data_IF_336171577178
#
_entry.id   IF_336171577178
#
_cell.length_a   1.000
_cell.length_b   1.000
_cell.length_c   1.000
_cell.angle_alpha   90.00
_cell.angle_beta   90.00
_cell.angle_gamma   90.00
#
_symmetry.space_group_name_H-M   'P 1'
#
loop_
_entity.id
_entity.type
_entity.pdbx_description
1 polymer ?
#
# COMPACT_ATOMS: atom_id res chain seq x y z
N UNK A 1 2.91 -15.70 -5.84
CA UNK A 1 4.22 -15.17 -6.61
C UNK A 1 5.70 -15.05 -5.85
N UNK A 2 6.93 -15.19 -6.20
CA UNK A 2 7.73 -15.02 -5.28
C UNK A 2 9.03 -13.89 -6.65
N UNK A 3 9.10 -12.82 -6.12
CA UNK A 3 9.97 -12.10 -6.44
C UNK A 3 10.00 -10.64 -5.96
N UNK A 4 10.44 -9.79 -7.36
CA UNK A 4 10.12 -8.28 -6.49
C UNK A 4 9.38 -7.56 -7.48
N UNK A 5 8.61 -6.73 -7.34
CA UNK A 5 7.58 -5.83 -7.88
C UNK A 5 7.69 -4.63 -7.85
N UNK A 6 8.37 -3.48 -8.82
CA UNK A 6 8.96 -2.03 -8.35
C UNK A 6 7.96 -1.25 -9.47
N UNK A 7 7.09 -0.67 -8.89
CA UNK A 7 6.08 0.01 -9.83
C UNK A 7 6.70 1.63 -9.49
N UNK A 8 7.99 2.46 -9.83
CA UNK A 8 8.54 3.63 -10.00
C UNK A 8 8.59 4.03 -11.26
N UNK A 9 8.45 3.79 -12.48
CA UNK A 9 8.85 4.57 -13.84
C UNK A 9 8.20 6.19 -13.53
N UNK A 10 8.49 6.66 -14.49
CA UNK A 10 7.72 7.87 -14.74
C UNK A 10 6.51 7.25 -15.75
N UNK A 11 5.05 8.02 -15.13
CA UNK A 11 3.83 7.72 -15.98
C UNK A 11 3.48 6.47 -15.65
N UNK A 12 3.91 5.66 -15.31
CA UNK A 12 3.27 3.90 -14.68
C UNK A 12 1.62 4.40 -14.16
N UNK A 13 0.88 3.57 -14.90
CA UNK A 13 -0.49 4.04 -14.68
C UNK A 13 -0.98 3.07 -13.53
N UNK A 14 -1.92 3.75 -12.59
CA UNK A 14 -2.26 2.74 -11.48
C UNK A 14 -3.36 2.22 -11.72
N UNK A 15 -3.83 0.59 -11.94
CA UNK A 15 -4.98 -0.26 -12.21
C UNK A 15 -5.37 -0.54 -10.86
N UNK A 16 -6.15 -1.78 -10.98
CA UNK A 16 -6.79 -2.38 -10.05
C UNK A 16 -6.02 -3.71 -9.98
N UNK A 17 -5.42 -4.12 -8.53
CA UNK A 17 -4.21 -4.93 -8.72
C UNK A 17 -4.72 -5.73 -7.42
N UNK A 18 -4.55 -7.12 -7.40
CA UNK A 18 -4.71 -8.19 -6.48
C UNK A 18 -3.54 -9.35 -6.72
N UNK A 19 -3.33 -8.83 -5.91
CA UNK A 19 -1.66 -9.93 -5.91
C UNK A 19 -2.02 -10.86 -4.34
N UNK A 20 -2.12 -12.42 -4.45
CA UNK A 20 -2.19 -13.23 -3.16
C UNK A 20 -1.03 -14.04 -3.53
N UNK A 21 -0.57 -14.49 -1.67
CA UNK A 21 0.34 -15.76 -1.77
C UNK A 21 2.05 -15.22 -2.40
N UNK A 22 2.28 -13.45 -2.35
CA UNK A 22 3.34 -12.81 -2.61
C UNK A 22 4.59 -13.22 -1.72
N UNK A 23 6.06 -13.68 -2.26
CA UNK A 23 6.88 -13.63 -1.41
C UNK A 23 8.16 -12.77 -2.23
N UNK A 24 8.33 -12.13 -1.02
CA UNK A 24 9.49 -11.20 -1.71
C UNK A 24 9.43 -9.67 -1.71
N UNK A 25 9.95 -8.64 -2.60
CA UNK A 25 9.88 -7.36 -1.90
C UNK A 25 9.25 -6.57 -3.37
N UNK A 26 8.20 -5.60 -2.57
CA UNK A 26 7.19 -4.88 -3.15
C UNK A 26 7.07 -3.05 -2.88
N UNK A 27 7.84 -2.51 -4.35
CA UNK A 27 7.52 -1.04 -4.13
C UNK A 27 6.94 -0.43 -5.20
N UNK A 28 5.87 0.59 -4.64
CA UNK A 28 5.24 1.30 -5.25
C UNK A 28 5.53 2.95 -4.72
N UNK A 29 5.77 3.71 -5.83
CA UNK A 29 6.34 4.82 -5.63
C UNK A 29 4.74 5.55 -6.40
N UNK A 30 3.66 6.08 -5.78
CA UNK A 30 2.13 6.61 -6.50
C UNK A 30 2.89 8.27 -6.75
N UNK A 31 3.72 8.81 -6.58
CA UNK A 31 4.11 10.07 -6.67
C UNK A 31 4.58 9.99 -8.29
N UNK A 32 5.11 8.61 -8.98
CA UNK A 32 4.96 9.29 -10.23
C UNK A 32 4.16 8.92 -11.34
N UNK A 33 3.12 7.90 -10.50
CA UNK A 33 2.16 7.61 -11.13
C UNK A 33 0.90 8.27 -12.13
N UNK A 34 0.13 7.83 -12.78
CA UNK A 34 -0.58 8.25 -13.65
C UNK A 34 -1.78 7.39 -12.89
N UNK A 35 -2.48 8.40 -12.36
CA UNK A 35 -3.73 7.70 -10.77
C UNK A 35 -4.94 7.98 -11.32
N UNK A 36 -5.85 7.11 -12.28
CA UNK A 36 -7.09 7.60 -12.81
C UNK A 36 -8.39 8.13 -12.31
N UNK A 37 -8.84 8.90 -12.56
CA UNK A 37 -10.14 9.69 -12.09
C UNK A 37 -11.62 8.78 -11.17
N UNK A 38 -11.09 7.47 -10.59
CA UNK A 38 -11.86 6.90 -10.38
C UNK A 38 -11.04 6.34 -8.99
N UNK A 39 -12.20 5.19 -8.15
CA UNK A 39 -11.41 4.58 -7.42
C UNK A 39 -10.82 3.53 -7.93
N UNK A 40 -9.57 3.14 -7.49
CA UNK A 40 -9.20 2.39 -7.50
C UNK A 40 -8.46 1.42 -6.61
N UNK A 41 -8.84 -0.03 -6.26
CA UNK A 41 -8.14 -0.54 -5.33
C UNK A 41 -7.05 -1.76 -5.59
N UNK A 42 -5.87 -1.73 -4.36
CA UNK A 42 -5.07 -2.25 -4.36
C UNK A 42 -4.81 -3.38 -3.42
N UNK A 43 -4.78 -4.68 -3.88
CA UNK A 43 -4.91 -5.49 -2.52
C UNK A 43 -4.20 -6.54 -2.87
N UNK A 44 -3.31 -6.61 -1.88
CA UNK A 44 -1.72 -7.29 -1.91
C UNK A 44 -1.93 -8.74 -0.69
N UNK A 45 -2.43 -9.80 -0.87
CA UNK A 45 -1.99 -11.10 0.03
C UNK A 45 -0.42 -11.65 0.45
N UNK A 46 0.31 -11.32 1.37
CA UNK A 46 2.03 -11.95 1.75
C UNK A 46 2.12 -12.81 2.30
N UNK A 47 2.78 -14.05 1.88
CA UNK A 47 3.43 -14.86 2.99
C UNK A 47 4.64 -14.27 3.48
N UNK A 48 5.69 -14.11 2.50
CA UNK A 48 6.31 -12.97 3.20
C UNK A 48 7.28 -11.99 2.70
N UNK A 49 6.62 -10.80 2.73
CA UNK A 49 6.69 -9.36 2.02
C UNK A 49 7.28 -8.58 2.89
N UNK A 50 7.85 -7.59 2.41
CA UNK A 50 8.33 -6.49 2.59
C UNK A 50 7.95 -5.65 1.47
N UNK A 51 6.76 -4.68 1.84
CA UNK A 51 6.07 -3.17 1.28
C UNK A 51 6.53 -2.49 1.72
N UNK A 52 6.62 -1.37 0.14
CA UNK A 52 6.88 0.13 0.64
C UNK A 52 5.75 0.76 -0.37
N UNK A 53 5.51 1.68 0.14
CA UNK A 53 4.83 2.97 -1.00
C UNK A 53 5.03 4.38 -0.72
N UNK A 54 5.38 5.05 -1.45
CA UNK A 54 5.11 6.26 -1.33
C UNK A 54 3.89 6.90 -2.22
N UNK A 55 3.38 7.57 -0.82
CA UNK A 55 1.78 8.19 -1.04
C UNK A 55 2.05 10.47 -1.46
N UNK A 56 1.77 10.45 -2.71
CA UNK A 56 1.17 11.44 -2.81
C UNK A 56 0.58 12.36 -1.75
N UNK A 57 1.15 13.49 -0.92
CA UNK A 57 0.75 14.02 0.19
C UNK A 57 -1.37 14.67 -0.27
N UNK A 58 -1.21 14.93 -1.07
CA UNK A 58 -2.91 15.49 -1.68
C UNK A 58 -3.64 14.16 -2.45
N UNK A 59 -2.81 13.26 -2.45
CA UNK A 59 -3.77 11.40 -3.15
C UNK A 59 -4.91 11.48 -1.68
N UNK A 60 -6.16 11.15 -2.56
CA UNK A 60 -7.36 10.67 -1.20
C UNK A 60 -6.41 9.21 -0.94
N UNK A 61 -6.38 8.47 0.04
CA UNK A 61 -6.26 7.14 0.30
C UNK A 61 -6.71 6.39 1.06
N UNK A 62 -7.64 5.46 1.16
CA UNK A 62 -7.83 4.47 2.25
C UNK A 62 -7.51 3.65 2.54
N UNK A 63 -6.26 3.07 3.58
CA UNK A 63 -5.56 2.35 3.98
C UNK A 63 -6.18 1.42 5.16
N UNK A 64 -6.09 -0.37 4.73
CA UNK A 64 -5.73 -0.91 5.74
C UNK A 64 -4.61 -2.11 5.51
N UNK A 65 -3.99 -1.87 6.47
CA UNK A 65 -2.70 -3.16 6.73
C UNK A 65 -2.90 -4.10 7.94
N UNK A 66 -2.49 -5.57 7.64
CA UNK A 66 -2.54 -6.19 8.48
C UNK A 66 -0.93 -6.83 8.21
N UNK A 67 -0.62 -7.15 9.56
CA UNK A 67 0.95 -7.51 9.47
C UNK A 67 0.75 -9.39 10.88
N UNK A 68 0.77 -10.18 10.53
CA UNK A 68 0.55 -11.09 11.45
C UNK A 68 1.73 -11.46 12.72
N UNK A 69 2.89 -11.11 11.74
CA UNK A 69 4.34 -11.05 12.37
C UNK A 69 4.98 -10.00 11.98
N UNK A 70 5.75 -9.30 12.51
CA UNK A 70 6.63 -7.76 11.69
C UNK A 70 6.25 -6.70 12.52
N UNK A 71 6.36 -5.85 11.30
CA UNK A 71 6.10 -4.17 11.66
C UNK A 71 4.96 -3.98 10.46
N UNK A 72 4.81 -2.60 11.18
CA UNK A 72 3.31 -1.64 10.17
C UNK A 72 4.39 -0.11 10.57
N UNK A 73 4.50 0.60 9.61
CA UNK A 73 5.23 1.85 9.36
C UNK A 73 3.91 2.22 8.67
N UNK A 74 2.87 3.43 9.00
CA UNK A 74 1.58 4.13 8.50
C UNK A 74 2.33 5.50 8.48
N UNK A 75 2.89 6.96 7.92
CA UNK A 75 2.69 7.92 8.27
C UNK A 75 3.43 8.04 9.00
N UNK A 76 4.44 7.28 9.50
CA UNK A 76 5.55 7.87 10.60
C UNK A 76 5.00 7.54 11.93
N UNK A 77 3.86 6.56 11.97
CA UNK A 77 3.29 5.33 13.32
C UNK A 77 3.70 4.60 12.95
N UNK A 78 4.34 3.56 14.29
CA UNK A 78 4.71 2.80 14.31
C UNK A 78 3.82 1.42 15.21
N UNK A 79 3.45 0.16 14.50
CA UNK A 79 3.51 -0.73 15.59
C UNK A 79 3.91 -2.38 14.61
N UNK A 80 4.57 -3.00 15.78
CA UNK A 80 5.44 -3.85 15.58
C UNK A 80 5.38 -5.26 16.48
N UNK A 81 5.55 -6.54 16.38
CA UNK A 81 5.19 -7.60 16.76
C UNK A 81 4.58 -8.35 16.09
N UNK A 82 2.68 -8.96 16.75
CA UNK A 82 2.39 -9.92 16.60
C UNK A 82 0.56 -9.27 16.23
N UNK A 83 0.31 -9.80 15.27
CA UNK A 83 -0.98 -9.28 14.59
C UNK A 83 -1.30 -7.55 14.91
N UNK A 84 -0.41 -7.14 14.23
CA UNK A 84 -0.08 -5.69 13.77
C UNK A 84 -1.44 -5.46 12.70
N UNK A 85 -2.27 -4.29 13.27
CA UNK A 85 -2.84 -3.58 12.08
C UNK A 85 -2.69 -1.79 12.16
N UNK A 86 -2.97 -1.35 11.17
CA UNK A 86 -3.06 -0.03 11.35
C UNK A 86 -4.19 0.56 9.91
N UNK A 87 -5.17 1.41 10.70
CA UNK A 87 -5.77 2.27 9.57
C UNK A 87 -5.67 3.64 9.10
N UNK A 88 -6.22 3.77 8.06
CA UNK A 88 -5.97 5.24 7.58
C UNK A 88 -7.05 5.56 6.94
N UNK A 89 -7.50 7.00 6.45
CA UNK A 89 -8.87 7.30 5.69
C UNK A 89 -8.66 8.60 5.53
N UNK A 90 -7.92 9.21 4.42
CA UNK A 90 -8.06 10.70 4.20
C UNK A 90 -9.43 11.13 4.76
N UNK A 91 -9.28 13.07 4.86
CA UNK A 91 -10.70 12.74 5.44
C UNK A 91 -11.70 13.64 4.38
N UNK A 92 -11.56 13.63 2.90
CA UNK A 92 -11.84 14.17 2.23
C UNK A 92 -12.30 12.66 0.89
N UNK A 93 -11.76 11.59 1.58
CA UNK A 93 -11.79 10.34 0.37
C UNK A 93 -13.07 9.87 -0.11
N UNK A 94 -14.16 10.20 1.01
CA UNK A 94 -16.10 9.42 0.37
C UNK A 94 -16.57 10.31 -1.00
N UNK A 95 -15.76 11.66 -0.89
CA UNK A 95 -15.93 12.69 -1.96
C UNK A 95 -15.33 13.04 -2.63
N UNK A 96 -14.34 11.95 -2.48
CA UNK A 96 -13.23 12.01 -4.01
C UNK A 96 -13.39 11.24 -5.09
N UNK A 97 -13.26 11.66 -6.12
CA UNK A 97 -13.68 10.82 -7.44
C UNK A 97 -12.04 10.06 -7.97
N UNK A 98 -10.71 10.65 -7.28
CA UNK A 98 -9.38 10.22 -7.95
C UNK A 98 -9.15 9.99 -6.59
N UNK A 99 -8.98 8.47 -6.61
CA UNK A 99 -8.46 7.93 -5.02
C UNK A 99 -7.95 6.41 -4.99
N UNK A 100 -7.46 6.00 -3.82
CA UNK A 100 -6.69 4.81 -3.91
C UNK A 100 -7.41 4.12 -2.61
N UNK A 101 -8.10 2.88 -3.18
CA UNK A 101 -8.01 2.14 -1.46
C UNK A 101 -6.77 0.95 -1.42
N UNK A 102 -6.28 0.85 -0.72
CA UNK A 102 -5.66 -0.40 0.02
C UNK A 102 -5.38 -1.39 1.40
N UNK A 103 -5.26 -2.31 0.67
CA UNK A 103 -5.30 -3.65 1.39
C UNK A 103 -4.34 -4.53 1.58
N UNK A 104 -3.49 -4.29 2.40
CA UNK A 104 -2.25 -5.13 2.68
C UNK A 104 -2.53 -5.86 3.76
N UNK A 105 -2.47 -7.49 3.31
CA UNK A 105 -2.88 -8.48 4.67
C UNK A 105 -1.49 -9.31 4.51
N UNK A 106 -0.05 -9.21 5.00
CA UNK A 106 0.96 -10.23 5.34
C UNK A 106 1.19 -11.22 6.56
N UNK A 107 1.49 -12.24 6.18
CA UNK A 107 1.48 -12.74 7.06
C UNK A 107 2.86 -12.76 8.21
N UNK A 108 4.86 -12.65 7.57
CA UNK A 108 5.74 -12.40 8.08
C UNK A 108 6.71 -11.42 6.96
N UNK A 109 6.39 -10.00 7.99
CA UNK A 109 6.87 -9.25 7.29
C UNK A 109 7.20 -7.55 7.37
N UNK A 110 7.14 -6.50 6.49
CA UNK A 110 7.68 -5.27 7.27
C UNK A 110 6.22 -4.64 6.31
N UNK A 111 5.88 -3.73 6.21
CA UNK A 111 4.83 -2.86 5.54
C UNK A 111 5.21 -1.46 5.77
N UNK A 112 6.13 -0.40 5.36
CA UNK A 112 5.94 0.97 5.10
C UNK A 112 5.47 1.36 3.95
N UNK A 113 4.48 2.74 4.57
CA UNK A 113 3.78 3.33 3.90
C UNK A 113 4.24 4.81 4.30
N UNK A 114 4.96 5.74 3.50
CA UNK A 114 4.88 7.21 3.55
C UNK A 114 4.74 8.12 3.21
N UNK A 115 4.18 9.66 3.73
CA UNK A 115 3.77 10.38 2.52
C UNK A 115 4.62 11.60 1.85
N UNK A 116 4.81 12.09 0.89
CA UNK A 116 5.47 12.47 0.12
C UNK A 116 5.05 13.81 -0.45
#
# INVERSE_FOLDING_TARGET
TVGEMKMNQQNWSVEPLKLRNVVGDYYFDFTKAYIPDKETPIHIKGMVADIKMLIPEDLPVKIDAVVKAGQINLFGEETRGKNCRMVYESSNYEMATRKVSIVLDVKVGDVRIDKV
#
